data_IF_640998055245
#
_entry.id   IF_640998055245
#
_cell.length_a   1.000
_cell.length_b   1.000
_cell.length_c   1.000
_cell.angle_alpha   90.00
_cell.angle_beta   90.00
_cell.angle_gamma   90.00
#
_symmetry.space_group_name_H-M   'P 1'
#
loop_
_entity.id
_entity.type
_entity.pdbx_description
1 polymer ?
#
# COMPACT_ATOMS: atom_id res chain seq x y z
N UNK A 1 16.13 -23.67 16.96
CA UNK A 1 16.25 -22.89 16.43
C UNK A 1 15.36 -22.66 15.25
N UNK A 2 13.89 -21.75 15.46
CA UNK A 2 13.18 -21.43 14.84
C UNK A 2 14.06 -20.37 13.84
N UNK A 3 14.23 -20.62 12.23
CA UNK A 3 14.46 -19.79 11.21
C UNK A 3 13.62 -18.75 11.27
N UNK A 4 13.53 -18.03 11.50
CA UNK A 4 13.29 -16.41 11.11
C UNK A 4 12.55 -16.59 10.16
N UNK A 5 11.62 -16.64 9.37
CA UNK A 5 11.17 -16.01 8.24
C UNK A 5 11.47 -15.28 7.54
N UNK A 6 12.82 -15.04 6.57
CA UNK A 6 13.42 -13.74 6.79
C UNK A 6 12.19 -13.70 5.38
N UNK A 7 11.59 -12.01 5.80
CA UNK A 7 10.97 -11.92 4.38
C UNK A 7 11.69 -11.42 3.18
N UNK A 8 11.24 -11.48 1.90
CA UNK A 8 12.63 -11.17 0.72
C UNK A 8 12.49 -9.70 1.15
N UNK A 9 13.79 -9.39 1.20
CA UNK A 9 14.43 -8.25 1.52
C UNK A 9 14.98 -7.83 -0.17
N UNK A 10 13.84 -6.36 -0.41
CA UNK A 10 14.16 -6.11 -1.83
C UNK A 10 14.96 -4.56 -1.44
N UNK A 11 15.67 -3.77 -2.30
CA UNK A 11 16.09 -2.89 -2.52
C UNK A 11 15.01 -2.05 -1.48
N UNK A 12 15.77 -0.83 -0.68
CA UNK A 12 14.81 0.22 -0.17
C UNK A 12 14.82 1.22 -1.38
N UNK A 13 13.11 1.80 -1.17
CA UNK A 13 13.41 3.01 -2.51
C UNK A 13 14.38 4.01 -2.43
N UNK A 14 14.98 4.52 -3.13
CA UNK A 14 16.34 5.79 -3.67
C UNK A 14 15.24 6.27 -5.03
N UNK A 15 16.28 7.11 -5.19
CA UNK A 15 15.97 7.83 -6.47
C UNK A 15 16.28 7.24 -7.79
N UNK A 16 16.77 6.31 -8.06
CA UNK A 16 17.11 5.15 -8.86
C UNK A 16 15.84 4.08 -9.15
N UNK A 17 15.08 3.66 -8.18
CA UNK A 17 14.06 2.67 -8.34
C UNK A 17 12.94 2.25 -7.90
N UNK A 18 12.58 3.47 -8.29
CA UNK A 18 11.29 4.09 -8.04
C UNK A 18 9.93 2.53 -9.12
N UNK A 19 10.33 2.37 -9.73
CA UNK A 19 9.80 1.38 -10.56
C UNK A 19 9.54 -0.10 -9.95
N UNK A 20 11.00 -0.68 -10.24
CA UNK A 20 11.17 -1.86 -9.19
C UNK A 20 10.70 -2.21 -8.21
N UNK A 21 10.86 -1.16 -7.52
CA UNK A 21 10.25 -0.52 -5.59
C UNK A 21 8.78 -0.93 -5.44
N UNK A 22 8.14 0.04 -6.18
CA UNK A 22 6.90 -0.38 -6.58
C UNK A 22 6.16 -1.73 -6.69
N UNK A 23 6.95 -2.13 -7.81
CA UNK A 23 6.33 -3.76 -8.10
C UNK A 23 6.39 -4.72 -6.73
N UNK A 24 7.88 -4.11 -5.86
CA UNK A 24 7.59 -5.39 -4.85
C UNK A 24 7.28 -5.14 -3.61
N UNK A 25 7.51 -3.82 -3.67
CA UNK A 25 6.58 -3.54 -2.28
C UNK A 25 4.93 -3.47 -2.66
N UNK A 26 4.23 -3.65 -3.67
CA UNK A 26 2.80 -4.23 -3.93
C UNK A 26 2.65 -5.39 -3.61
N UNK A 27 3.69 -6.76 -4.06
CA UNK A 27 3.84 -8.08 -3.83
C UNK A 27 4.36 -8.45 -2.12
N UNK A 28 4.80 -7.17 -1.37
CA UNK A 28 4.97 -7.57 -0.24
C UNK A 28 3.69 -6.97 0.39
N UNK A 29 3.09 -5.93 0.61
CA UNK A 29 1.38 -5.51 0.64
C UNK A 29 0.18 -6.52 0.72
N UNK A 30 0.32 -6.88 -0.64
CA UNK A 30 -0.34 -8.19 -1.03
C UNK A 30 -0.22 -9.38 0.01
N UNK A 31 0.89 -9.87 0.37
CA UNK A 31 1.82 -11.16 1.24
C UNK A 31 0.75 -10.78 2.23
N UNK A 32 0.90 -9.66 2.86
CA UNK A 32 0.64 -9.34 4.05
C UNK A 32 -0.62 -8.76 4.19
N UNK A 33 -1.60 -9.02 3.72
CA UNK A 33 -2.95 -8.56 3.06
C UNK A 33 -3.42 -7.27 3.56
N UNK A 34 -2.32 -6.18 2.81
CA UNK A 34 -2.53 -5.12 3.33
C UNK A 34 -2.70 -4.15 2.29
N UNK A 35 -2.86 -5.12 0.81
CA UNK A 35 -3.12 -3.86 -0.05
C UNK A 35 -4.39 -3.61 -0.45
N UNK A 36 -5.42 -3.95 0.17
CA UNK A 36 -6.50 -3.79 0.23
C UNK A 36 -6.65 -1.84 0.75
N UNK A 37 -6.03 -1.69 1.78
CA UNK A 37 -5.69 -0.41 1.57
C UNK A 37 -5.10 0.61 0.57
N UNK A 38 -4.33 0.07 -0.44
CA UNK A 38 -3.46 0.90 -1.08
C UNK A 38 -4.63 1.48 -2.43
N UNK A 39 -5.36 0.25 -2.73
CA UNK A 39 -6.14 0.20 -4.25
C UNK A 39 -7.34 0.12 -3.94
N UNK A 40 -8.11 1.27 -4.40
CA UNK A 40 -9.70 1.26 -3.99
C UNK A 40 -10.12 1.35 -5.62
N UNK A 41 -10.20 0.51 -6.09
CA UNK A 41 -10.72 0.44 -7.74
C UNK A 41 -12.49 0.32 -7.07
N UNK A 42 -13.33 0.94 -8.36
CA UNK A 42 -14.13 0.70 -7.80
C UNK A 42 -14.40 0.52 -9.52
N UNK A 43 -15.48 -0.50 -9.97
CA UNK A 43 -16.03 -0.48 -11.03
C UNK A 43 -17.09 0.06 -11.54
N UNK A 44 -17.38 1.20 -12.22
CA UNK A 44 -18.18 2.01 -12.48
C UNK A 44 -19.15 2.00 -13.72
N UNK A 45 -18.65 1.06 -14.80
CA UNK A 45 -19.31 0.95 -16.04
C UNK A 45 -20.61 -0.07 -16.18
N UNK A 46 -21.70 0.35 -16.59
CA UNK A 46 -22.81 -0.29 -16.55
C UNK A 46 -23.40 -0.23 -14.96
N UNK A 47 -22.74 0.08 -14.24
CA UNK A 47 -23.35 0.26 -12.52
C UNK A 47 -24.59 1.25 -11.94
N UNK A 48 -25.48 0.91 -11.76
CA UNK A 48 -26.06 1.96 -11.15
C UNK A 48 -25.37 2.87 -10.15
N UNK A 49 -26.10 4.25 -9.49
CA UNK A 49 -25.15 4.72 -8.47
C UNK A 49 -25.51 4.13 -6.92
N UNK A 50 -26.34 3.79 -6.58
CA UNK A 50 -26.26 2.76 -5.45
C UNK A 50 -25.50 1.44 -5.18
N UNK A 51 -25.08 0.88 -6.62
CA UNK A 51 -24.62 -0.14 -6.35
C UNK A 51 -23.17 0.40 -6.18
N UNK A 52 -22.04 1.32 -7.36
CA UNK A 52 -21.14 1.24 -7.28
C UNK A 52 -20.99 1.90 -5.59
N UNK A 53 -21.44 2.77 -5.03
CA UNK A 53 -21.64 3.53 -3.58
C UNK A 53 -21.06 2.29 -2.67
N UNK A 54 -22.33 0.94 -3.10
CA UNK A 54 -22.23 0.39 -1.81
C UNK A 54 -20.44 -0.51 -2.46
N UNK A 55 -20.33 -1.03 -3.36
CA UNK A 55 -18.97 -1.62 -3.84
C UNK A 55 -17.58 -0.58 -3.04
N UNK A 56 -17.93 1.02 -2.97
CA UNK A 56 -16.82 1.93 -2.17
C UNK A 56 -16.84 1.40 -1.21
N UNK A 57 -17.99 1.33 -0.41
CA UNK A 57 -18.39 1.63 1.14
C UNK A 57 -17.36 -0.05 2.26
N UNK A 58 -18.03 -0.91 0.82
CA UNK A 58 -17.01 -2.02 0.90
C UNK A 58 -15.87 -2.05 1.35
N UNK A 59 -15.21 -1.38 0.14
CA UNK A 59 -13.89 -1.44 -0.03
C UNK A 59 -13.35 -0.20 1.03
N UNK A 60 -13.92 0.76 1.49
CA UNK A 60 -13.39 1.58 2.69
C UNK A 60 -13.60 0.98 4.13
N UNK A 61 -14.60 -0.03 4.61
CA UNK A 61 -14.55 -0.64 5.27
C UNK A 61 -13.31 -1.61 5.78
N UNK A 62 -12.37 -2.30 4.71
CA UNK A 62 -11.36 -2.68 4.92
C UNK A 62 -10.27 -1.85 5.08
N UNK A 63 -10.22 -0.32 5.41
CA UNK A 63 -8.88 0.14 5.66
C UNK A 63 -9.21 1.12 6.99
N UNK A 64 -9.16 -0.14 8.00
CA UNK A 64 -9.26 0.31 9.66
C UNK A 64 -8.50 0.68 9.65
N UNK A 65 -8.04 1.37 10.86
CA UNK A 65 -7.27 2.06 11.29
C UNK A 65 -5.69 1.68 11.22
N UNK A 66 -6.13 0.43 12.06
CA UNK A 66 -4.91 -0.51 12.22
C UNK A 66 -4.10 -1.10 11.07
N UNK A 67 -4.93 -1.09 10.20
CA UNK A 67 -4.89 -1.76 8.71
C UNK A 67 -3.98 -0.67 7.80
N UNK A 68 -4.14 0.40 8.08
CA UNK A 68 -3.74 1.78 7.17
C UNK A 68 -2.30 2.09 8.08
N UNK A 69 -2.28 2.16 9.28
CA UNK A 69 -1.02 1.95 10.47
C UNK A 69 -0.16 0.83 9.79
N UNK A 70 -0.79 -0.95 10.00
CA UNK A 70 0.26 -1.36 9.14
C UNK A 70 1.09 -1.28 7.95
N UNK A 71 0.30 -0.74 6.73
CA UNK A 71 1.08 -0.51 5.62
C UNK A 71 1.82 0.45 5.30
N UNK A 72 1.12 1.64 6.54
CA UNK A 72 2.45 3.08 6.60
C UNK A 72 3.46 2.44 7.10
N UNK A 73 3.62 1.55 8.18
CA UNK A 73 5.27 1.40 8.93
C UNK A 73 5.55 0.18 7.89
N UNK A 74 5.27 -0.65 7.41
CA UNK A 74 5.79 -1.51 6.21
C UNK A 74 6.33 -0.48 5.01
N UNK A 75 5.45 0.56 4.31
CA UNK A 75 6.20 1.08 3.56
C UNK A 75 6.90 2.38 4.21
N UNK A 76 7.52 3.05 5.53
CA UNK A 76 8.31 3.79 5.79
C UNK A 76 9.63 2.57 5.94
N UNK A 77 9.40 1.09 6.57
CA UNK A 77 10.70 0.22 6.80
C UNK A 77 11.39 -0.13 5.53
N UNK A 78 10.65 0.21 4.09
CA UNK A 78 10.79 -0.05 2.81
C UNK A 78 11.51 1.30 1.79
N UNK A 79 11.87 2.28 2.78
CA UNK A 79 12.84 3.70 2.59
C UNK A 79 13.83 3.64 2.94
N UNK A 80 15.11 4.20 2.00
CA UNK A 80 15.79 5.12 2.85
C UNK A 80 15.82 6.35 3.21
N UNK A 81 16.76 6.75 4.15
CA UNK A 81 16.40 8.12 4.98
C UNK A 81 15.81 9.20 4.21
N UNK A 82 16.63 9.79 3.39
CA UNK A 82 16.41 10.58 1.85
C UNK A 82 15.28 10.66 1.37
N UNK A 83 14.32 9.24 1.61
CA UNK A 83 12.73 9.30 0.98
C UNK A 83 11.86 9.40 1.90
N UNK A 84 12.36 9.66 3.11
CA UNK A 84 11.06 9.73 4.34
C UNK A 84 10.69 10.46 4.43
N UNK A 85 10.71 12.02 3.07
CA UNK A 85 9.97 12.95 3.04
C UNK A 85 8.72 12.75 2.03
N UNK A 86 8.55 11.20 1.08
CA UNK A 86 7.22 11.13 0.48
C UNK A 86 6.60 10.26 1.81
N UNK A 87 6.82 10.39 2.66
CA UNK A 87 5.97 8.93 3.90
C UNK A 87 5.42 10.02 4.59
N UNK A 88 5.31 11.30 4.24
CA UNK A 88 4.49 12.18 5.75
C UNK A 88 2.73 12.12 5.66
N UNK A 89 2.28 11.53 4.87
CA UNK A 89 1.02 11.30 5.13
C UNK A 89 0.72 9.77 5.58
N UNK A 90 -0.24 10.03 6.14
CA UNK A 90 -0.73 9.17 7.44
C UNK A 90 -1.88 7.88 6.39
N UNK A 91 -1.90 8.56 5.00
CA UNK A 91 -2.65 7.31 4.10
C UNK A 91 -1.91 6.51 3.01
N UNK A 92 -1.40 5.56 3.30
CA UNK A 92 -0.93 4.50 2.62
C UNK A 92 -0.84 4.99 0.70
N UNK A 93 -2.31 5.53 0.76
CA UNK A 93 -2.74 5.34 -0.45
C UNK A 93 -2.45 6.51 -1.32
N UNK A 94 -2.51 7.99 -0.30
CA UNK A 94 -2.03 9.07 -0.92
C UNK A 94 -0.02 8.96 -1.44
N UNK A 95 0.43 8.52 -0.16
CA UNK A 95 1.86 7.94 -0.18
C UNK A 95 2.29 7.63 -1.61
N UNK A 96 1.14 6.18 -2.25
CA UNK A 96 1.71 5.46 -3.36
C UNK A 96 1.28 6.30 -4.63
N UNK A 97 0.15 7.02 -4.39
CA UNK A 97 0.39 8.02 -5.76
C UNK A 97 1.14 9.22 -6.17
N UNK A 98 1.29 9.50 -4.86
CA UNK A 98 2.68 10.40 -5.16
C UNK A 98 3.92 10.23 -5.59
N UNK A 99 4.29 8.48 -5.44
CA UNK A 99 5.78 7.72 -5.95
C UNK A 99 5.59 7.56 -7.12
N UNK A 100 4.30 8.00 -8.04
CA UNK A 100 4.15 7.46 -9.49
C UNK A 100 4.77 8.85 -10.56
#
# INVERSE_FOLDING_TARGET
MSEGSASPRFPKLNDGNYLEWAMMMEAELVRKGLWAVMDILVDTEGKDEASWKAELQMKMVKRTAQKMAEAHAEMILRVEEGQLSHMRSRDPMKIWGSLR
#
